data_IF_630700322777
#
_entry.id   IF_630700322777
#
_cell.length_a   1.000
_cell.length_b   1.000
_cell.length_c   1.000
_cell.angle_alpha   90.00
_cell.angle_beta   90.00
_cell.angle_gamma   90.00
#
_symmetry.space_group_name_H-M   'P 1'
#
loop_
_entity.id
_entity.type
_entity.pdbx_description
1 polymer ?
#
# COMPACT_ATOMS: atom_id res chain seq x y z
N UNK A 1 -10.29 16.31 9.76
CA UNK A 1 -10.69 17.27 10.68
C UNK A 1 -11.55 16.73 11.88
N UNK A 2 -12.59 15.97 11.85
CA UNK A 2 -13.83 15.15 12.67
C UNK A 2 -13.09 14.46 13.52
N UNK A 3 -12.09 13.60 13.32
CA UNK A 3 -11.35 12.37 14.21
C UNK A 3 -10.01 13.27 15.21
N UNK A 4 -9.48 14.33 14.87
CA UNK A 4 -8.46 15.39 15.28
C UNK A 4 -9.17 16.47 15.31
N UNK A 5 -10.23 16.84 16.35
CA UNK A 5 -10.49 18.20 16.65
C UNK A 5 -10.17 18.95 17.20
N UNK A 6 -8.92 18.82 17.78
CA UNK A 6 -8.12 19.16 18.72
C UNK A 6 -7.18 20.13 17.61
N UNK A 7 -6.51 20.09 16.72
CA UNK A 7 -5.40 20.21 15.88
C UNK A 7 -5.99 21.59 15.12
N UNK A 8 -5.38 22.20 15.42
CA UNK A 8 -5.90 23.79 14.81
C UNK A 8 -5.16 23.61 13.39
N UNK A 9 -3.87 23.05 13.20
CA UNK A 9 -3.83 22.83 11.63
C UNK A 9 -3.45 21.94 11.36
N UNK A 10 -3.29 21.34 9.82
CA UNK A 10 -2.56 20.05 9.54
C UNK A 10 -1.50 20.20 8.51
N UNK A 11 -0.68 19.53 8.31
CA UNK A 11 0.17 20.02 7.25
C UNK A 11 0.10 19.56 6.13
N UNK A 12 0.24 19.75 4.95
CA UNK A 12 0.30 19.26 3.23
C UNK A 12 1.53 19.80 2.65
N UNK A 13 2.22 18.71 2.12
CA UNK A 13 2.94 18.92 1.30
C UNK A 13 2.78 18.86 -0.25
N UNK A 14 3.48 19.99 -0.72
CA UNK A 14 3.15 20.36 -2.10
C UNK A 14 4.50 19.96 -3.06
N UNK A 15 4.14 18.11 -3.65
CA UNK A 15 5.25 17.91 -4.50
C UNK A 15 4.80 17.71 -5.63
N UNK A 16 5.87 17.94 -6.96
CA UNK A 16 6.03 17.75 -7.96
C UNK A 16 5.70 16.68 -8.57
N UNK A 17 4.72 16.68 -9.28
CA UNK A 17 4.43 15.19 -10.30
C UNK A 17 5.68 14.89 -11.05
N UNK A 18 6.24 15.69 -11.67
CA UNK A 18 7.37 15.57 -12.80
C UNK A 18 7.89 16.58 -13.40
N UNK A 19 9.28 16.05 -14.20
CA UNK A 19 9.90 17.41 -14.70
C UNK A 19 9.14 18.45 -16.48
N UNK A 20 7.82 17.36 -16.52
CA UNK A 20 7.57 18.15 -17.62
C UNK A 20 5.96 18.37 -17.45
N UNK A 21 5.54 18.75 -16.02
CA UNK A 21 4.20 18.56 -16.01
C UNK A 21 4.43 19.83 -14.98
N UNK A 22 2.80 20.90 -14.96
CA UNK A 22 2.97 22.22 -13.99
C UNK A 22 1.67 21.07 -13.00
N UNK A 23 1.78 20.22 -12.46
CA UNK A 23 0.52 19.58 -12.05
C UNK A 23 1.90 19.02 -10.48
N UNK A 24 0.71 18.86 -9.45
CA UNK A 24 1.35 19.42 -8.19
C UNK A 24 0.59 18.26 -7.59
N UNK A 25 1.36 17.44 -6.55
CA UNK A 25 0.19 16.59 -5.79
C UNK A 25 0.39 17.59 -4.25
N UNK A 26 -0.89 17.39 -3.55
CA UNK A 26 -1.40 18.02 -2.79
C UNK A 26 -1.35 17.14 -1.33
N UNK A 27 -0.26 16.06 -1.17
CA UNK A 27 0.20 15.45 -0.16
C UNK A 27 -0.92 15.67 1.31
N UNK A 28 -1.48 15.11 1.79
CA UNK A 28 -2.48 15.70 3.37
C UNK A 28 -3.68 15.89 3.21
N UNK A 29 -4.29 16.31 1.48
CA UNK A 29 -5.30 17.09 1.62
C UNK A 29 -6.21 15.97 0.30
N UNK A 30 -6.45 14.84 0.55
CA UNK A 30 -7.74 13.59 -0.09
C UNK A 30 -8.61 13.90 0.12
N UNK A 31 -9.46 13.83 -0.47
CA UNK A 31 -11.03 14.10 -0.22
C UNK A 31 -11.98 13.58 -1.18
N UNK A 32 -13.42 13.32 -1.05
CA UNK A 32 -14.42 12.88 -1.96
C UNK A 32 -15.41 13.86 -2.03
N UNK A 33 -15.40 14.97 -1.49
CA UNK A 33 -16.47 16.37 -1.29
C UNK A 33 -16.71 16.66 -2.95
N UNK A 34 -17.39 17.32 -3.04
CA UNK A 34 -18.22 18.59 -4.39
C UNK A 34 -17.28 18.97 -4.91
N UNK A 35 -16.76 19.43 -6.30
CA UNK A 35 -15.30 20.19 -6.46
C UNK A 35 -15.93 21.41 -6.13
N UNK A 36 -17.22 22.66 -5.89
CA UNK A 36 -17.08 23.52 -5.32
C UNK A 36 -16.63 23.66 -3.84
N UNK A 37 -16.52 22.92 -2.97
CA UNK A 37 -16.22 22.58 -1.58
C UNK A 37 -14.66 22.60 -1.90
N UNK A 38 -14.32 21.77 -2.35
CA UNK A 38 -12.68 21.73 -3.10
C UNK A 38 -12.05 22.75 -3.39
N UNK A 39 -12.70 23.34 -4.36
CA UNK A 39 -12.26 24.85 -4.58
C UNK A 39 -12.12 25.91 -3.46
N UNK A 40 -13.69 26.04 -2.35
CA UNK A 40 -13.20 27.05 -1.42
C UNK A 40 -12.40 25.93 -0.43
N UNK A 41 -12.35 24.59 -0.17
CA UNK A 41 -10.82 24.25 0.60
C UNK A 41 -9.78 24.84 0.51
N UNK A 42 -9.65 24.37 -1.08
CA UNK A 42 -7.75 24.42 -1.37
C UNK A 42 -7.27 26.27 -1.47
N UNK A 43 -8.71 26.67 -1.57
CA UNK A 43 -8.23 28.62 -1.60
C UNK A 43 -7.92 28.98 -0.02
N UNK A 44 -8.40 28.42 0.80
CA UNK A 44 -7.72 29.07 2.39
C UNK A 44 -6.38 28.29 2.82
N UNK A 45 -5.61 27.34 1.77
CA UNK A 45 -4.32 27.16 2.22
C UNK A 45 -3.31 28.19 1.82
N UNK A 46 -2.26 28.82 2.59
CA UNK A 46 -0.85 29.55 2.64
C UNK A 46 -0.40 29.30 0.76
N UNK A 47 -0.51 30.59 0.13
CA UNK A 47 -0.09 30.32 -0.81
C UNK A 47 -0.70 29.74 -2.09
N UNK A 48 -1.91 29.20 -1.98
CA UNK A 48 -2.76 28.62 -2.82
C UNK A 48 -4.24 29.30 -3.19
N UNK A 49 -4.09 30.66 -2.96
CA UNK A 49 -5.26 31.06 -2.52
C UNK A 49 -6.12 31.48 -3.89
N UNK A 50 -5.09 31.45 -5.41
CA UNK A 50 -5.45 31.29 -6.77
C UNK A 50 -5.16 30.25 -7.62
N UNK A 51 -5.29 28.89 -6.69
CA UNK A 51 -5.21 27.49 -7.08
C UNK A 51 -5.69 27.03 -8.19
N UNK A 52 -5.59 26.38 -9.61
CA UNK A 52 -6.73 25.76 -10.43
C UNK A 52 -5.89 24.46 -10.45
N UNK A 53 -6.84 23.85 -9.99
CA UNK A 53 -7.30 22.57 -9.71
C UNK A 53 -7.44 22.13 -11.34
N UNK A 54 -6.23 20.80 -11.83
CA UNK A 54 -5.86 20.30 -12.89
C UNK A 54 -6.88 18.84 -13.07
N UNK A 55 -7.03 18.47 -12.15
CA UNK A 55 -7.76 17.02 -11.38
C UNK A 55 -8.39 17.14 -10.36
N UNK A 56 -9.58 17.11 -9.86
CA UNK A 56 -10.60 17.05 -9.14
C UNK A 56 -9.86 15.41 -8.06
N UNK A 57 -9.70 16.11 -6.60
CA UNK A 57 -9.92 14.91 -5.72
C UNK A 57 -11.00 13.70 -5.48
N UNK A 58 -11.12 12.59 -5.60
CA UNK A 58 -11.90 11.89 -5.22
C UNK A 58 -11.57 10.50 -4.62
N UNK A 59 -12.72 10.20 -4.12
CA UNK A 59 -12.41 8.25 -3.29
C UNK A 59 -12.70 7.20 -4.50
N UNK A 60 -12.66 5.93 -4.32
CA UNK A 60 -12.78 5.09 -4.80
C UNK A 60 -13.32 3.68 -3.97
N UNK A 61 -13.48 3.00 -4.60
CA UNK A 61 -14.36 2.15 -3.94
C UNK A 61 -14.30 0.86 -4.87
N UNK A 62 -13.49 -0.54 -4.65
CA UNK A 62 -13.30 -1.34 -4.88
C UNK A 62 -13.39 -2.87 -4.24
N UNK A 63 -13.69 -4.45 -4.78
CA UNK A 63 -13.87 -5.55 -4.25
C UNK A 63 -12.27 -5.31 -3.96
N UNK A 64 -12.43 -6.67 -2.71
CA UNK A 64 -11.39 -7.16 -2.55
C UNK A 64 -11.27 -8.75 -2.12
N UNK A 65 -10.45 -9.44 -1.73
CA UNK A 65 -10.85 -10.98 -1.32
C UNK A 65 -11.25 -10.73 0.14
N UNK A 66 -11.81 -11.71 0.71
CA UNK A 66 -11.63 -11.90 2.09
C UNK A 66 -10.53 -12.27 2.60
N UNK A 67 -10.11 -11.95 4.22
CA UNK A 67 -9.40 -12.24 4.92
C UNK A 67 -9.19 -13.49 4.90
N UNK A 68 -7.86 -14.40 5.12
CA UNK A 68 -7.72 -15.70 4.89
C UNK A 68 -7.78 -16.88 4.00
N UNK A 69 -8.18 -16.15 2.85
CA UNK A 69 -8.16 -17.07 1.30
C UNK A 69 -6.89 -17.68 0.67
N UNK A 70 -5.77 -16.68 1.33
CA UNK A 70 -4.70 -17.21 0.69
C UNK A 70 -4.00 -17.91 1.94
N UNK A 71 -3.07 -18.79 1.08
CA UNK A 71 -1.54 -19.35 1.55
C UNK A 71 -0.36 -18.06 1.98
N UNK A 72 0.55 -18.82 2.75
CA UNK A 72 1.72 -18.31 3.01
C UNK A 72 2.27 -17.92 2.10
N UNK A 73 2.01 -18.54 0.57
CA UNK A 73 2.67 -18.34 -0.80
C UNK A 73 2.04 -17.64 -1.67
N UNK A 74 1.01 -17.14 -1.20
CA UNK A 74 -0.14 -16.39 -2.11
C UNK A 74 -0.58 -17.11 -2.98
N UNK A 75 -1.24 -18.35 -2.50
CA UNK A 75 -2.06 -19.39 -3.23
C UNK A 75 -3.33 -19.48 -2.88
N UNK A 76 -3.93 -19.24 -3.93
CA UNK A 76 -5.66 -19.69 -2.89
C UNK A 76 -6.07 -20.86 -2.85
N UNK A 77 -6.29 -20.33 -1.04
CA UNK A 77 -6.47 -22.29 -0.41
C UNK A 77 -7.82 -23.24 -1.26
N UNK A 78 -8.23 -22.75 -2.00
CA UNK A 78 -9.47 -23.74 -2.81
C UNK A 78 -9.00 -23.49 -4.52
N UNK A 79 -8.12 -22.63 -4.61
CA UNK A 79 -8.07 -23.25 -6.18
C UNK A 79 -6.36 -23.20 -6.27
N UNK A 80 -5.86 -24.40 -6.60
CA UNK A 80 -4.37 -24.43 -6.59
C UNK A 80 -3.95 -24.19 -8.09
N UNK A 81 -2.79 -23.42 -8.05
CA UNK A 81 -2.28 -23.05 -9.37
C UNK A 81 -2.38 -20.83 -9.50
N UNK A 82 -3.91 -20.73 -8.54
CA UNK A 82 -4.21 -19.69 -8.74
C UNK A 82 -3.27 -18.77 -7.45
N UNK A 83 -2.84 -17.67 -7.89
CA UNK A 83 -2.11 -17.09 -6.76
C UNK A 83 -2.63 -14.94 -7.47
N UNK A 84 -2.52 -14.56 -5.96
CA UNK A 84 -3.31 -12.69 -6.14
C UNK A 84 -1.97 -12.06 -5.53
N UNK A 85 -1.92 -10.97 -5.59
CA UNK A 85 -0.95 -10.03 -4.78
C UNK A 85 -1.79 -8.52 -5.17
N UNK A 86 -1.28 -7.72 -4.16
CA UNK A 86 -1.64 -5.88 -4.49
C UNK A 86 -3.03 -6.19 -3.82
N UNK A 87 -3.55 -4.59 -4.10
CA UNK A 87 -4.73 -4.08 -3.90
C UNK A 87 -6.00 -5.37 -3.51
N UNK A 88 -5.86 -5.89 -4.55
CA UNK A 88 -6.75 -7.34 -4.70
C UNK A 88 -6.76 -8.27 -3.14
N UNK A 89 -5.90 -8.46 -2.72
CA UNK A 89 -5.19 -8.97 -1.04
C UNK A 89 -5.51 -7.68 -0.13
N UNK A 90 -6.47 -6.63 0.02
CA UNK A 90 -6.50 -5.83 0.89
C UNK A 90 -5.63 -4.87 1.62
N UNK A 91 -4.55 -4.84 0.09
CA UNK A 91 -3.57 -4.05 0.67
C UNK A 91 -3.92 -2.39 0.29
N UNK A 92 -2.85 -1.61 0.47
CA UNK A 92 -3.03 -0.16 -0.17
C UNK A 92 -1.52 0.25 -0.44
N UNK A 93 -0.76 0.45 -1.59
CA UNK A 93 0.62 1.41 -1.23
C UNK A 93 1.05 0.25 -2.70
N UNK A 94 1.90 1.29 -3.53
CA UNK A 94 2.87 0.61 -4.27
C UNK A 94 3.85 -0.64 -4.07
N UNK A 95 4.37 0.04 -3.32
CA UNK A 95 5.41 -1.02 -2.75
C UNK A 95 5.03 -2.22 -1.71
N UNK A 96 3.62 -2.22 -1.32
CA UNK A 96 2.99 -3.86 -0.67
C UNK A 96 2.55 -4.48 -1.60
N UNK A 97 1.85 -3.60 -2.87
CA UNK A 97 1.93 -4.23 -4.32
C UNK A 97 2.67 -5.40 -4.85
N UNK A 98 3.83 -4.45 -4.98
CA UNK A 98 4.81 -4.97 -5.73
C UNK A 98 5.69 -6.11 -4.89
N UNK A 99 5.66 -6.07 -3.87
CA UNK A 99 6.42 -7.11 -2.77
C UNK A 99 5.62 -8.47 -2.98
N UNK A 100 4.07 -8.08 -2.93
CA UNK A 100 3.44 -9.27 -3.16
C UNK A 100 3.44 -9.86 -4.48
N UNK A 101 3.37 -8.73 -5.49
CA UNK A 101 3.41 -9.73 -7.06
C UNK A 101 4.90 -10.54 -7.14
N UNK A 102 6.16 -9.62 -6.44
CA UNK A 102 7.04 -10.42 -6.85
C UNK A 102 7.09 -12.24 -5.98
N UNK A 103 6.54 -12.47 -5.06
CA UNK A 103 6.44 -13.70 -4.14
C UNK A 103 5.35 -14.33 -4.79
N UNK A 104 4.58 -13.68 -5.56
CA UNK A 104 3.33 -14.69 -6.03
C UNK A 104 3.37 -14.84 -7.73
N UNK A 105 4.59 -14.14 -8.18
CA UNK A 105 5.07 -14.16 -9.47
C UNK A 105 5.84 -15.70 -9.62
N UNK A 106 7.01 -15.47 -8.81
CA UNK A 106 8.29 -16.57 -8.53
C UNK A 106 7.23 -17.79 -8.07
N UNK A 107 6.19 -17.74 -7.16
CA UNK A 107 5.74 -19.22 -6.60
C UNK A 107 4.42 -19.36 -7.95
N UNK A 108 3.71 -18.51 -8.97
CA UNK A 108 3.24 -19.20 -9.71
C UNK A 108 4.12 -19.88 -10.86
N UNK A 109 5.48 -19.12 -11.46
CA UNK A 109 6.55 -19.85 -12.13
C UNK A 109 7.03 -21.08 -11.33
N UNK A 110 7.36 -21.39 -10.17
CA UNK A 110 7.73 -22.66 -9.75
C UNK A 110 6.50 -23.62 -9.70
N UNK A 111 5.60 -23.35 -9.11
CA UNK A 111 3.80 -24.13 -9.51
C UNK A 111 4.25 -24.96 -10.88
N UNK A 112 4.37 -24.11 -12.01
CA UNK A 112 4.21 -24.44 -13.56
C UNK A 112 5.77 -25.45 -14.30
N UNK A 113 6.96 -25.12 -13.08
CA UNK A 113 7.98 -26.10 -13.21
C UNK A 113 7.66 -27.48 -11.98
N UNK A 114 6.44 -27.60 -11.76
CA UNK A 114 6.54 -28.17 -10.23
C UNK A 114 7.58 -28.72 -9.05
N UNK A 115 8.40 -27.49 -9.07
CA UNK A 115 8.89 -26.91 -7.49
C UNK A 115 8.41 -26.27 -6.85
N UNK A 116 8.82 -26.43 -5.02
CA UNK A 116 7.92 -26.33 -4.43
C UNK A 116 8.41 -24.55 -4.20
N UNK A 117 6.69 -23.81 -3.18
CA UNK A 117 7.22 -22.62 -3.32
C UNK A 117 7.94 -21.87 -2.79
N UNK A 118 8.17 -20.70 -2.41
CA UNK A 118 9.01 -19.97 -1.60
C UNK A 118 8.19 -19.18 -0.60
N UNK A 119 8.20 -19.55 0.78
CA UNK A 119 7.76 -18.47 1.81
C UNK A 119 8.80 -17.78 2.35
N UNK A 120 8.79 -16.17 2.37
CA UNK A 120 9.44 -15.29 3.55
C UNK A 120 8.83 -15.67 4.89
N UNK A 121 9.71 -15.63 5.90
CA UNK A 121 9.22 -15.86 7.20
C UNK A 121 9.94 -14.08 7.67
N UNK A 122 8.43 -13.55 8.14
CA UNK A 122 8.65 -12.48 8.95
C UNK A 122 9.78 -11.93 9.36
N UNK A 123 10.35 -12.71 10.45
CA UNK A 123 11.97 -12.76 10.69
C UNK A 123 13.20 -12.11 9.81
N UNK A 124 13.29 -12.46 8.36
CA UNK A 124 13.73 -12.51 7.34
C UNK A 124 13.83 -11.28 6.26
N UNK A 125 12.28 -11.12 6.21
CA UNK A 125 12.22 -9.52 5.57
C UNK A 125 10.92 -9.03 5.70
N UNK A 126 10.43 -7.67 5.41
CA UNK A 126 9.48 -6.77 5.75
C UNK A 126 8.29 -7.52 4.84
N UNK A 127 8.71 -8.19 3.55
CA UNK A 127 8.41 -9.27 2.71
C UNK A 127 7.07 -10.47 3.29
N UNK A 128 7.71 -10.91 3.94
CA UNK A 128 7.30 -11.71 5.24
C UNK A 128 6.40 -11.43 6.09
N UNK A 129 6.88 -10.03 6.79
CA UNK A 129 5.77 -9.52 7.50
C UNK A 129 4.42 -9.14 6.92
N UNK A 130 4.59 -8.46 5.73
CA UNK A 130 3.33 -8.21 5.13
C UNK A 130 2.68 -9.36 4.61
N UNK A 131 3.26 -10.34 3.96
CA UNK A 131 2.25 -11.44 3.28
C UNK A 131 1.51 -12.44 4.75
N UNK A 132 2.11 -12.87 5.87
CA UNK A 132 1.92 -13.19 7.37
C UNK A 132 0.63 -12.30 7.26
N UNK A 133 1.04 -10.86 8.30
CA UNK A 133 -0.44 -9.80 8.23
C UNK A 133 -1.31 -9.96 7.63
N UNK A 134 -1.28 -10.33 5.99
CA UNK A 134 -2.66 -10.11 5.24
C UNK A 134 -2.99 -11.60 5.23
N UNK A 135 -2.29 -12.71 5.44
CA UNK A 135 -2.88 -14.10 5.96
C UNK A 135 -3.20 -14.67 7.08
N UNK A 136 -2.89 -14.03 7.85
CA UNK A 136 -3.40 -14.14 9.23
C UNK A 136 -3.88 -13.35 10.17
N UNK A 137 -4.03 -12.25 9.69
CA UNK A 137 -4.84 -11.04 10.69
C UNK A 137 -6.02 -10.63 9.47
N UNK A 138 -7.01 -10.58 10.51
CA UNK A 138 -8.79 -9.90 9.93
C UNK A 138 -8.11 -8.35 9.77
N UNK A 139 -8.68 -7.95 8.79
CA UNK A 139 -8.13 -6.45 8.72
C UNK A 139 -9.33 -5.88 7.86
N UNK A 140 -9.70 -4.95 8.58
CA UNK A 140 -11.88 -4.18 8.26
C UNK A 140 -11.34 -3.08 7.46
N UNK A 141 -9.60 -2.63 7.26
CA UNK A 141 -8.98 -1.13 6.66
C UNK A 141 -8.00 -1.85 5.69
N UNK A 142 -7.72 -0.93 4.65
CA UNK A 142 -6.62 -1.32 3.97
C UNK A 142 -5.50 -1.46 4.27
N UNK A 143 -4.57 -2.25 4.33
CA UNK A 143 -3.94 -2.51 4.90
C UNK A 143 -2.43 -1.39 4.74
N UNK A 144 -1.36 -1.23 5.09
CA UNK A 144 0.16 -0.53 4.83
C UNK A 144 0.97 -0.58 6.04
N UNK A 145 2.29 -0.72 5.28
CA UNK A 145 3.36 -1.52 5.82
C UNK A 145 3.82 -0.75 7.29
N UNK A 146 3.15 0.59 7.03
CA UNK A 146 3.50 1.52 8.30
C UNK A 146 2.70 1.45 9.55
N UNK A 147 1.87 0.18 9.66
CA UNK A 147 1.26 0.24 10.58
C UNK A 147 1.34 -1.34 11.23
N UNK A 148 2.34 -2.33 10.73
CA UNK A 148 3.20 -3.49 10.88
C UNK A 148 3.97 -3.20 12.31
N UNK A 149 4.21 -4.09 13.23
CA UNK A 149 4.67 -4.48 14.15
C UNK A 149 6.02 -5.26 13.62
N UNK A 150 7.08 -5.28 13.25
CA UNK A 150 8.14 -6.38 13.01
C UNK A 150 9.15 -6.55 14.31
N UNK A 151 9.10 -7.33 14.98
CA UNK A 151 9.57 -7.93 16.48
C UNK A 151 11.27 -7.82 16.40
N UNK A 152 11.56 -8.24 14.50
CA UNK A 152 12.94 -8.23 14.35
C UNK A 152 13.43 -7.01 13.81
N UNK A 153 12.79 -5.79 14.09
CA UNK A 153 13.19 -4.64 13.21
C UNK A 153 14.64 -4.67 12.97
N UNK A 154 15.66 -4.33 14.06
CA UNK A 154 16.82 -3.66 14.18
C UNK A 154 17.95 -5.05 13.18
N UNK A 155 17.39 -5.79 12.87
CA UNK A 155 17.73 -7.04 11.47
C UNK A 155 17.11 -6.86 10.28
N UNK A 156 16.03 -6.44 10.36
CA UNK A 156 14.91 -5.89 9.38
C UNK A 156 15.06 -4.19 8.61
N UNK A 157 16.53 -4.25 8.23
CA UNK A 157 17.03 -2.44 7.67
C UNK A 157 16.74 -2.55 6.13
N UNK A 158 16.78 -1.34 6.49
CA UNK A 158 16.98 -0.89 4.81
C UNK A 158 18.60 -0.77 4.12
N UNK A 159 19.62 -0.76 5.05
CA UNK A 159 20.88 -0.92 4.78
C UNK A 159 21.35 -2.41 4.31
N UNK A 160 20.88 -3.34 4.74
CA UNK A 160 21.22 -4.91 4.44
C UNK A 160 20.44 -5.94 3.83
N UNK A 161 19.45 -5.00 3.02
CA UNK A 161 17.88 -6.18 2.52
C UNK A 161 18.85 -7.55 0.99
N UNK A 162 19.75 -6.90 0.59
CA UNK A 162 20.75 -7.29 -0.12
C UNK A 162 21.52 -8.60 0.44
N UNK A 163 21.57 -8.46 1.81
CA UNK A 163 22.66 -9.38 2.37
C UNK A 163 21.51 -10.39 2.64
N UNK A 164 20.49 -10.03 2.64
CA UNK A 164 18.97 -10.94 3.18
C UNK A 164 18.91 -12.03 2.25
N UNK A 165 18.31 -11.44 1.26
CA UNK A 165 17.15 -11.63 0.23
C UNK A 165 18.15 -11.98 -1.19
N UNK A 166 19.67 -11.78 -1.40
CA UNK A 166 20.41 -12.47 -2.55
C UNK A 166 20.81 -13.80 -3.05
N UNK A 167 20.68 -14.47 -1.81
CA UNK A 167 21.09 -16.03 -1.96
C UNK A 167 20.47 -16.84 -2.73
#
# INVERSE_FOLDING_TARGET
>A
MVKFADKNRHQVFIEPEGLFTNEMYLGGMSSSLPEDVQYAMYKTVPGLENVKIVRNAYAIEYDCIEYGQLLPNLEFKKIKGLFSAGQFNGSSGYEEAAAQGIIAGINAARYVQNKESIVLDRSQAYIGVLIDDLVTKESHEPYRMMTSRAEYRLLLRQDNADLRLTK
#
